data_IF_609163477370
#
_entry.id   IF_609163477370
#
_cell.length_a   1.000
_cell.length_b   1.000
_cell.length_c   1.000
_cell.angle_alpha   90.00
_cell.angle_beta   90.00
_cell.angle_gamma   90.00
#
_symmetry.space_group_name_H-M   'P 1'
#
loop_
_entity.id
_entity.type
_entity.pdbx_description
1 polymer ?
#
# COMPACT_ATOMS: atom_id res chain seq x y z
N UNK A 1 1.78 -1.57 6.78
CA UNK A 1 2.67 -1.78 5.91
C UNK A 1 3.27 -0.99 5.22
N UNK A 2 4.57 -0.42 4.70
CA UNK A 2 5.17 0.39 4.13
C UNK A 2 5.92 0.16 2.70
N UNK A 3 5.28 0.90 2.03
CA UNK A 3 6.47 0.91 0.65
C UNK A 3 7.49 2.22 0.68
N UNK A 4 8.94 1.29 1.45
CA UNK A 4 9.63 2.21 0.89
C UNK A 4 10.80 2.40 -0.67
N UNK A 5 11.23 3.19 -0.77
CA UNK A 5 12.40 3.50 -1.26
C UNK A 5 13.98 3.41 -1.14
N UNK A 6 14.69 2.29 -1.45
CA UNK A 6 15.89 2.05 -0.98
C UNK A 6 17.06 3.01 -1.76
N UNK A 7 18.27 3.38 -1.10
CA UNK A 7 19.45 4.24 -1.64
C UNK A 7 19.55 3.27 -3.07
N UNK A 8 19.68 2.30 -3.48
CA UNK A 8 19.53 1.22 -4.74
C UNK A 8 18.51 2.10 -5.97
N UNK A 9 17.81 3.27 -5.31
CA UNK A 9 16.13 2.79 -6.03
C UNK A 9 15.43 1.89 -6.31
N UNK A 10 15.52 0.68 -5.48
CA UNK A 10 14.56 -0.46 -5.35
C UNK A 10 13.62 0.17 -4.85
N UNK A 11 12.43 -0.31 -5.00
CA UNK A 11 11.39 -0.67 -3.44
C UNK A 11 11.28 -1.85 -2.99
N UNK A 12 10.94 -1.42 -1.25
CA UNK A 12 10.90 -2.96 -0.89
C UNK A 12 9.30 -2.74 0.07
N UNK A 13 8.58 -3.39 0.29
CA UNK A 13 6.91 -3.48 1.64
C UNK A 13 8.09 -4.15 2.71
N UNK A 14 7.36 -3.39 3.76
CA UNK A 14 7.73 -3.99 5.14
C UNK A 14 6.21 -4.42 6.02
N UNK A 15 5.68 -5.46 6.26
CA UNK A 15 4.63 -5.71 7.00
C UNK A 15 4.85 -6.37 8.49
N UNK A 16 3.99 -6.02 9.51
CA UNK A 16 4.21 -6.89 10.12
C UNK A 16 2.90 -7.57 10.64
N UNK A 17 3.33 -9.42 10.99
CA UNK A 17 2.15 -10.15 10.97
C UNK A 17 1.15 -10.07 12.38
N UNK A 18 -0.19 -10.39 11.74
CA UNK A 18 -1.19 -10.50 12.86
C UNK A 18 -0.19 -10.67 14.87
N UNK A 19 -0.72 -9.94 15.40
CA UNK A 19 -0.55 -10.17 17.24
C UNK A 19 -0.48 -11.83 17.24
N UNK A 20 -1.60 -12.82 16.98
CA UNK A 20 -1.18 -14.05 17.24
C UNK A 20 -0.30 -15.08 16.86
N UNK A 21 0.11 -14.66 15.48
CA UNK A 21 1.53 -15.23 14.72
C UNK A 21 2.49 -14.95 15.43
N UNK A 22 2.59 -13.42 15.48
CA UNK A 22 4.04 -13.31 16.23
C UNK A 22 4.20 -13.65 17.77
N UNK A 23 3.29 -14.10 18.40
CA UNK A 23 3.05 -14.58 19.51
C UNK A 23 3.58 -16.78 19.28
N UNK A 24 3.38 -16.88 18.22
CA UNK A 24 3.89 -17.79 17.93
C UNK A 24 4.95 -18.54 16.89
N UNK A 25 6.07 -17.56 17.13
CA UNK A 25 7.56 -18.05 16.41
C UNK A 25 7.76 -16.54 15.10
N UNK A 26 6.52 -16.34 14.88
CA UNK A 26 6.37 -15.73 13.34
C UNK A 26 7.78 -14.48 13.84
N UNK A 27 8.50 -14.13 12.87
CA UNK A 27 9.19 -12.70 13.26
C UNK A 27 8.70 -11.23 12.98
N UNK A 28 9.26 -10.81 13.51
CA UNK A 28 8.14 -9.19 14.00
C UNK A 28 7.67 -8.65 12.44
N UNK A 29 8.41 -8.64 11.94
CA UNK A 29 8.00 -8.15 10.34
C UNK A 29 8.78 -8.02 9.19
N UNK A 30 7.88 -8.90 8.29
CA UNK A 30 8.49 -9.31 6.90
C UNK A 30 8.84 -8.37 5.95
N UNK A 31 10.07 -8.24 5.08
CA UNK A 31 10.52 -7.36 4.27
C UNK A 31 10.26 -8.27 3.09
N UNK A 32 9.76 -7.28 2.07
CA UNK A 32 9.81 -7.77 0.43
C UNK A 32 9.94 -7.08 -0.45
N UNK A 33 11.18 -7.21 -1.61
CA UNK A 33 11.97 -6.59 -2.57
C UNK A 33 11.06 -6.83 -4.00
N UNK A 34 10.60 -5.95 -4.89
CA UNK A 34 10.17 -5.40 -5.63
C UNK A 34 10.59 -5.96 -7.25
N UNK A 35 11.79 -5.56 -6.76
CA UNK A 35 12.77 -5.86 -7.94
C UNK A 35 12.52 -4.92 -9.24
N UNK A 36 12.01 -3.78 -9.19
CA UNK A 36 11.51 -2.69 -10.00
C UNK A 36 12.18 -1.09 -9.28
N UNK A 37 12.67 -0.14 -9.86
CA UNK A 37 12.67 1.07 -9.48
C UNK A 37 11.96 1.93 -10.04
N UNK A 38 11.00 1.40 -11.01
CA UNK A 38 9.55 2.31 -11.09
C UNK A 38 8.75 2.54 -10.00
N UNK A 39 8.69 3.43 -9.73
CA UNK A 39 7.28 3.45 -8.51
C UNK A 39 6.18 3.58 -8.88
N UNK A 40 5.36 3.02 -9.93
CA UNK A 40 4.27 3.06 -10.74
C UNK A 40 3.84 1.34 -10.05
N UNK A 41 5.11 0.65 -10.96
CA UNK A 41 5.22 -0.75 -10.67
C UNK A 41 4.90 -1.23 -9.25
N UNK A 42 5.99 -0.52 -8.36
CA UNK A 42 6.36 -0.83 -7.45
C UNK A 42 4.59 -0.75 -6.44
N UNK A 43 4.14 0.19 -6.65
CA UNK A 43 2.66 0.46 -5.96
C UNK A 43 1.83 -1.16 -6.32
N UNK A 44 1.87 -1.09 -7.46
CA UNK A 44 0.80 -2.41 -8.25
C UNK A 44 1.44 -3.47 -7.33
N UNK A 45 2.55 -4.01 -7.56
CA UNK A 45 3.22 -4.90 -6.98
C UNK A 45 2.85 -5.50 -5.69
N UNK A 46 2.84 -4.00 -4.83
CA UNK A 46 3.06 -3.95 -3.17
C UNK A 46 1.17 -4.84 -3.09
N UNK A 47 0.35 -4.25 -3.45
CA UNK A 47 -0.81 -4.36 -3.53
C UNK A 47 -1.19 -5.75 -3.88
N UNK A 48 -1.22 -6.41 -4.63
CA UNK A 48 -1.07 -7.70 -4.78
C UNK A 48 -0.50 -9.07 -4.34
N UNK A 49 0.65 -8.29 -3.66
CA UNK A 49 1.64 -8.85 -2.58
C UNK A 49 1.13 -9.09 -1.26
N UNK A 50 0.42 -7.90 -0.67
CA UNK A 50 0.09 -7.73 0.45
C UNK A 50 -1.44 -8.61 0.68
N UNK A 51 -2.32 -8.41 -0.33
CA UNK A 51 -3.55 -9.25 -0.42
C UNK A 51 -3.16 -10.61 -0.16
N UNK A 52 -2.09 -11.17 -1.02
CA UNK A 52 -1.42 -12.75 -0.61
C UNK A 52 -1.15 -12.90 0.56
N UNK A 53 -0.35 -11.95 1.14
CA UNK A 53 0.08 -12.03 2.32
C UNK A 53 -0.78 -12.34 3.18
N UNK A 54 -1.63 -10.80 2.90
CA UNK A 54 -2.95 -11.11 4.20
C UNK A 54 -3.89 -12.81 4.38
N UNK A 55 -3.98 -13.09 3.10
CA UNK A 55 -4.77 -14.38 2.78
C UNK A 55 -3.82 -15.35 3.44
N UNK A 56 -2.80 -15.56 3.04
CA UNK A 56 -1.85 -16.72 3.56
C UNK A 56 -2.03 -16.54 5.43
N UNK A 57 -1.61 -14.84 6.04
CA UNK A 57 -2.05 -14.72 7.74
C UNK A 57 -3.13 -15.24 8.10
N UNK A 58 -4.35 -15.06 7.30
CA UNK A 58 -5.87 -15.75 7.91
C UNK A 58 -5.49 -17.01 7.77
N UNK A 59 -4.85 -18.16 6.39
CA UNK A 59 -5.25 -19.70 6.63
C UNK A 59 -3.98 -19.70 7.47
N UNK A 60 -2.47 -19.13 7.73
CA UNK A 60 -1.86 -19.48 8.93
C UNK A 60 -2.29 -19.54 10.67
N UNK A 61 -3.66 -18.58 10.37
CA UNK A 61 -4.07 -18.44 11.88
C UNK A 61 -5.16 -19.65 12.42
N UNK A 62 -6.20 -19.31 10.47
CA UNK A 62 -7.20 -20.67 11.12
C UNK A 62 -6.60 -22.03 11.28
N UNK A 63 -5.55 -22.24 10.75
CA UNK A 63 -5.21 -24.23 10.69
C UNK A 63 -3.88 -23.95 11.67
N UNK A 64 -3.37 -22.99 12.38
CA UNK A 64 -2.19 -22.48 13.08
C UNK A 64 -0.71 -23.56 12.57
N UNK A 65 -0.74 -22.86 11.37
CA UNK A 65 0.96 -22.92 10.34
C UNK A 65 1.47 -22.76 11.27
N UNK A 66 2.81 -24.05 11.59
CA UNK A 66 4.03 -23.35 11.38
C UNK A 66 4.49 -22.51 10.59
N UNK A 67 5.76 -21.67 10.96
CA UNK A 67 6.45 -20.51 10.82
C UNK A 67 7.55 -21.20 9.34
N UNK A 68 7.69 -22.34 9.41
CA UNK A 68 8.54 -23.06 8.29
C UNK A 68 7.54 -23.19 7.13
N UNK A 69 6.50 -24.05 7.66
CA UNK A 69 5.51 -23.91 6.43
C UNK A 69 5.06 -23.10 5.46
N UNK A 70 4.48 -21.77 6.53
CA UNK A 70 4.28 -20.50 6.24
C UNK A 70 4.93 -20.37 4.88
N UNK A 71 6.42 -20.26 5.62
CA UNK A 71 7.35 -19.95 4.40
C UNK A 71 7.65 -20.24 3.24
N UNK A 72 7.48 -21.93 3.25
CA UNK A 72 7.49 -22.59 1.96
C UNK A 72 6.43 -21.72 1.20
N UNK A 73 5.04 -22.01 1.90
CA UNK A 73 3.85 -21.51 1.24
C UNK A 73 3.98 -20.44 -0.06
N UNK A 74 4.66 -19.15 1.10
CA UNK A 74 4.59 -17.88 0.74
C UNK A 74 5.97 -18.09 0.00
N UNK A 75 6.97 -18.50 0.26
CA UNK A 75 7.71 -18.56 -1.01
C UNK A 75 7.65 -18.85 -2.83
N UNK A 76 6.33 -20.24 -2.34
CA UNK A 76 6.12 -20.43 -3.86
C UNK A 76 5.30 -19.30 -4.31
N UNK A 77 4.15 -19.10 -3.21
CA UNK A 77 2.99 -17.78 -3.77
C UNK A 77 3.65 -16.88 -4.42
N UNK A 78 4.82 -16.33 -3.96
CA UNK A 78 5.31 -15.05 -4.33
C UNK A 78 6.61 -15.40 -5.48
N UNK A 79 7.14 -16.66 -6.21
CA UNK A 79 7.55 -16.84 -7.30
C UNK A 79 6.64 -17.14 -8.34
N UNK A 80 5.11 -17.44 -7.92
CA UNK A 80 4.09 -17.95 -8.70
C UNK A 80 3.90 -16.67 -9.53
N UNK A 81 3.55 -15.36 -8.55
CA UNK A 81 3.29 -14.20 -8.44
C UNK A 81 4.50 -13.18 -9.37
N UNK A 82 6.33 -13.75 -9.30
CA UNK A 82 6.75 -13.22 -10.12
C UNK A 82 7.20 -13.65 -11.32
N UNK A 83 6.82 -14.83 -11.56
CA UNK A 83 6.63 -15.15 -12.54
C UNK A 83 5.48 -14.40 -13.78
N UNK A 84 4.51 -14.37 -13.05
CA UNK A 84 3.04 -13.81 -13.84
C UNK A 84 3.68 -12.49 -14.11
N UNK A 85 4.33 -11.65 -13.68
CA UNK A 85 5.07 -10.18 -13.70
C UNK A 85 6.30 -10.36 -14.92
N UNK A 86 6.97 -11.71 -15.26
CA UNK A 86 7.57 -11.65 -16.40
C UNK A 86 6.88 -11.73 -17.52
N UNK A 87 5.76 -12.32 -17.48
CA UNK A 87 4.64 -12.54 -18.37
C UNK A 87 4.04 -11.63 -18.94
N UNK A 88 4.01 -10.45 -18.33
CA UNK A 88 3.35 -9.26 -18.81
C UNK A 88 3.89 -7.86 -18.90
N UNK A 89 3.88 -7.13 -19.78
CA UNK A 89 4.43 -6.29 -19.93
C UNK A 89 4.04 -5.19 -18.84
N UNK A 90 5.27 -4.33 -18.53
CA UNK A 90 5.57 -3.35 -17.04
C UNK A 90 4.13 -2.33 -16.42
N UNK A 91 3.03 -2.46 -17.86
CA UNK A 91 1.95 -1.94 -17.47
C UNK A 91 0.99 -2.18 -17.29
N UNK A 92 0.57 -3.70 -17.24
CA UNK A 92 -0.73 -4.58 -17.06
C UNK A 92 -0.93 -4.72 -15.32
N UNK A 93 -2.10 -4.29 -14.66
CA UNK A 93 -2.56 -4.42 -13.28
C UNK A 93 -3.53 -5.18 -13.66
N UNK A 94 -4.07 -5.84 -12.51
CA UNK A 94 -5.41 -6.63 -11.91
C UNK A 94 -6.23 -5.40 -11.35
N UNK A 95 -5.44 -4.30 -10.95
CA UNK A 95 -6.34 -3.40 -10.39
C UNK A 95 -7.71 -3.11 -10.89
N UNK A 96 -9.01 -3.31 -10.02
CA UNK A 96 -10.10 -2.23 -10.53
C UNK A 96 -9.77 -0.62 -11.01
N UNK A 97 -10.53 -1.11 -12.49
CA UNK A 97 -10.01 0.47 -12.98
C UNK A 97 -11.42 1.40 -12.67
N UNK A 98 -10.66 2.36 -11.77
CA UNK A 98 -11.93 3.57 -11.31
C UNK A 98 -12.30 3.63 -12.07
N UNK A 99 -13.33 3.37 -13.23
CA UNK A 99 -14.52 3.88 -13.75
C UNK A 99 -14.65 5.77 -13.18
N UNK A 100 -14.00 6.64 -13.46
CA UNK A 100 -14.22 7.96 -13.29
C UNK A 100 -15.40 8.17 -14.15
N UNK A 101 -16.61 8.14 -13.69
CA UNK A 101 -17.89 9.06 -14.64
C UNK A 101 -17.21 10.43 -14.45
N UNK A 102 -16.70 10.94 -15.43
CA UNK A 102 -17.06 12.46 -15.22
C UNK A 102 -17.98 13.02 -15.57
N UNK A 103 -19.19 12.96 -14.90
CA UNK A 103 -20.19 13.64 -14.78
C UNK A 103 -19.86 15.18 -15.02
N UNK A 104 -20.23 15.46 -16.70
CA UNK A 104 -20.18 17.02 -16.87
C UNK A 104 -21.00 17.64 -16.15
N UNK A 105 -20.24 18.17 -15.06
CA UNK A 105 -21.31 19.51 -13.79
C UNK A 105 -21.60 20.38 -14.74
N UNK A 106 -22.67 20.34 -15.22
CA UNK A 106 -23.09 21.44 -15.70
C UNK A 106 -22.51 22.79 -14.61
N UNK A 107 -22.30 23.45 -15.54
CA UNK A 107 -21.64 24.54 -14.22
C UNK A 107 -22.83 25.91 -14.08
N UNK A 108 -22.80 25.13 -12.32
CA UNK A 108 -23.52 26.09 -11.51
C UNK A 108 -22.93 27.16 -11.20
N UNK A 109 -23.28 28.66 -11.11
CA UNK A 109 -22.46 29.63 -11.38
C UNK A 109 -21.85 29.89 -9.95
N UNK A 110 -20.35 30.23 -10.08
CA UNK A 110 -19.69 30.35 -8.72
C UNK A 110 -20.11 31.26 -7.59
N UNK A 111 -20.68 30.67 -6.72
CA UNK A 111 -20.66 31.68 -5.56
C UNK A 111 -18.74 31.76 -5.02
N UNK A 112 -18.78 33.74 -5.24
CA UNK A 112 -18.06 34.26 -4.98
C UNK A 112 -17.40 34.09 -3.31
N UNK A 113 -16.36 33.57 -2.95
CA UNK A 113 -15.95 33.29 -1.40
C UNK A 113 -15.17 34.97 -1.32
N UNK A 114 -15.77 35.60 -0.67
CA UNK A 114 -15.14 36.80 -0.43
C UNK A 114 -14.17 36.98 0.58
N UNK A 115 -13.09 37.79 0.22
CA UNK A 115 -11.88 37.50 0.97
C UNK A 115 -11.67 37.84 2.73
N UNK A 116 -13.00 38.34 3.21
CA UNK A 116 -12.51 38.07 4.98
C UNK A 116 -12.94 36.71 4.73
N UNK A 117 -13.63 36.15 4.20
CA UNK A 117 -13.94 34.59 4.80
C UNK A 117 -12.05 33.66 4.79
N UNK A 118 -11.79 33.82 3.36
CA UNK A 118 -10.25 33.39 3.00
C UNK A 118 -8.98 33.96 4.59
N UNK A 119 -9.50 35.11 4.60
CA UNK A 119 -8.58 36.11 5.93
C UNK A 119 -9.15 35.17 7.35
N UNK A 120 -10.19 35.10 7.51
CA UNK A 120 -10.42 34.56 8.69
C UNK A 120 -9.89 33.54 8.79
N UNK A 121 -9.87 32.15 7.30
CA UNK A 121 -9.05 30.72 7.91
C UNK A 121 -7.70 30.48 8.07
N UNK A 122 -6.81 31.97 7.25
CA UNK A 122 -5.84 31.85 7.33
C UNK A 122 -5.56 32.06 8.83
N UNK A 123 -6.19 33.24 9.46
CA UNK A 123 -5.75 33.31 10.97
C UNK A 123 -5.61 32.52 11.73
N UNK A 124 -6.28 31.27 11.77
CA UNK A 124 -7.23 30.32 12.43
C UNK A 124 -5.94 28.99 12.33
N UNK A 125 -5.16 29.09 11.07
CA UNK A 125 -3.91 28.36 10.35
C UNK A 125 -2.90 28.65 11.49
N UNK A 126 -2.45 29.97 11.49
CA UNK A 126 -1.09 30.40 12.38
C UNK A 126 -1.62 30.48 13.72
N UNK A 127 -2.55 30.61 14.25
CA UNK A 127 -2.87 30.38 15.64
C UNK A 127 -2.73 29.02 16.62
N UNK A 128 -2.75 27.82 15.45
CA UNK A 128 -1.95 26.49 15.79
C UNK A 128 -1.25 26.31 15.64
N UNK A 129 -0.14 26.73 14.77
CA UNK A 129 1.32 26.83 14.66
C UNK A 129 1.85 27.32 16.01
N UNK A 130 1.73 28.27 16.49
CA UNK A 130 2.57 29.33 17.98
C UNK A 130 2.36 28.34 19.34
N UNK A 131 1.12 27.10 19.27
CA UNK A 131 1.09 26.86 20.23
C UNK A 131 1.56 25.33 20.65
N UNK A 132 2.42 24.76 19.52
CA UNK A 132 3.24 23.55 19.86
C UNK A 132 4.76 24.03 19.58
N UNK A 133 5.40 25.36 19.35
CA UNK A 133 6.79 25.67 19.32
C UNK A 133 7.19 26.01 20.72
#
# INVERSE_FOLDING_TARGET
MYLLRLPNSVYDTRIAPPLPLRESDYPKEFTFFFLTRDRKIAYLRNIEQVQLLQALFDKAKATALSFAEFKAELADAINQLRQNYRSQPETTTNAPMLSGTTAVKTASPRSSVGKEELNRLTKVAAYRYLKYS
#
